data_IF_861970740011
#
_entry.id   IF_861970740011
#
_cell.length_a   1.000
_cell.length_b   1.000
_cell.length_c   1.000
_cell.angle_alpha   90.00
_cell.angle_beta   90.00
_cell.angle_gamma   90.00
#
_symmetry.space_group_name_H-M   'P 1'
#
loop_
_entity.id
_entity.type
_entity.pdbx_description
1 polymer ?
#
# COMPACT_ATOMS: atom_id res chain seq x y z
N UNK A 1 33.30 33.23 11.20
CA UNK A 1 32.34 33.28 12.25
C UNK A 1 31.09 33.54 11.06
N UNK A 2 30.38 32.27 10.98
CA UNK A 2 29.29 31.49 11.62
C UNK A 2 29.54 30.19 10.51
N UNK A 3 30.19 28.63 10.02
CA UNK A 3 29.19 27.44 10.52
C UNK A 3 28.37 26.91 9.55
N UNK A 4 28.74 25.75 9.49
CA UNK A 4 28.59 24.84 8.34
C UNK A 4 26.62 24.85 8.26
N UNK A 5 25.89 23.95 7.28
CA UNK A 5 25.19 23.45 7.27
C UNK A 5 24.83 22.56 6.70
N UNK A 6 25.64 21.58 6.38
CA UNK A 6 25.19 20.30 5.67
C UNK A 6 24.30 19.74 6.90
N UNK A 7 23.15 19.53 5.32
CA UNK A 7 21.99 18.30 6.08
C UNK A 7 22.35 17.15 5.83
N UNK A 8 22.99 16.06 5.90
CA UNK A 8 22.97 14.69 5.21
C UNK A 8 21.63 13.85 5.66
N UNK A 9 20.43 14.35 5.38
CA UNK A 9 19.66 13.53 5.47
C UNK A 9 19.00 11.91 4.87
N UNK A 10 20.20 11.07 5.03
CA UNK A 10 20.23 9.77 4.39
C UNK A 10 19.41 8.84 5.26
N UNK A 11 18.02 9.16 5.60
CA UNK A 11 16.95 8.05 6.65
C UNK A 11 17.22 6.75 5.11
N UNK A 12 18.20 6.00 5.38
CA UNK A 12 18.51 4.74 5.45
C UNK A 12 17.28 4.01 6.16
N UNK A 13 15.76 3.81 6.24
CA UNK A 13 15.30 3.13 7.12
C UNK A 13 15.27 1.51 6.64
N UNK A 14 15.99 0.98 7.59
CA UNK A 14 16.15 -0.65 7.62
C UNK A 14 14.81 -1.07 7.51
N UNK A 15 14.73 -2.57 6.70
CA UNK A 15 13.90 -3.69 6.45
C UNK A 15 13.66 -3.99 7.51
N UNK A 16 13.35 -3.59 8.66
CA UNK A 16 12.46 -3.93 9.96
C UNK A 16 11.56 -5.08 9.06
N UNK A 17 11.76 -6.49 9.17
CA UNK A 17 10.41 -7.70 8.74
C UNK A 17 9.41 -7.24 9.81
N UNK A 18 8.54 -6.16 9.75
CA UNK A 18 7.41 -5.82 9.98
C UNK A 18 6.12 -7.26 9.69
N UNK A 19 5.83 -8.03 11.00
CA UNK A 19 5.46 -8.85 10.37
C UNK A 19 3.70 -8.39 9.94
N UNK A 20 3.96 -8.88 8.87
CA UNK A 20 2.48 -8.40 7.48
C UNK A 20 1.51 -9.78 8.00
N UNK A 21 0.27 -8.84 8.20
CA UNK A 21 -1.00 -9.95 8.53
C UNK A 21 -1.88 -9.65 7.46
N UNK A 22 -2.64 -10.82 7.05
CA UNK A 22 -3.66 -10.98 6.27
C UNK A 22 -5.10 -10.54 6.22
N UNK A 23 -5.27 -10.78 7.99
CA UNK A 23 -6.18 -10.00 8.84
C UNK A 23 -5.97 -8.33 8.88
N UNK A 24 -4.86 -8.01 8.87
CA UNK A 24 -4.72 -5.94 8.66
C UNK A 24 -5.27 -6.00 7.31
N UNK A 25 -4.46 -6.48 6.47
CA UNK A 25 -4.93 -6.06 4.95
C UNK A 25 -6.30 -5.99 4.39
N UNK A 26 -6.94 -6.86 5.07
CA UNK A 26 -8.50 -7.52 5.02
C UNK A 26 -9.44 -5.88 5.61
N UNK A 27 -9.18 -5.37 6.96
CA UNK A 27 -9.49 -4.27 7.67
C UNK A 27 -9.34 -3.01 7.08
N UNK A 28 -7.49 -3.17 6.78
CA UNK A 28 -7.63 -2.26 5.97
C UNK A 28 -8.26 -1.87 4.42
N UNK A 29 -8.74 -3.03 3.43
CA UNK A 29 -9.21 -2.57 2.94
C UNK A 29 -10.56 -2.46 2.93
N UNK A 30 -11.07 -2.76 4.07
CA UNK A 30 -12.32 -2.25 4.46
C UNK A 30 -12.64 -1.12 5.14
N UNK A 31 -11.47 -0.08 5.47
CA UNK A 31 -11.34 0.99 5.81
C UNK A 31 -11.48 1.64 4.74
N UNK A 32 -11.06 1.64 3.53
CA UNK A 32 -10.41 2.22 2.51
C UNK A 32 -11.59 2.44 1.81
N UNK A 33 -12.36 1.57 1.55
CA UNK A 33 -13.70 1.49 0.94
C UNK A 33 -15.12 2.26 1.14
N UNK A 34 -14.82 2.27 3.26
CA UNK A 34 -15.74 3.56 3.39
C UNK A 34 -15.09 4.61 3.27
N UNK A 35 -13.61 4.63 3.06
CA UNK A 35 -13.36 6.26 2.92
C UNK A 35 -13.42 6.36 1.44
N UNK A 36 -13.55 5.73 0.44
CA UNK A 36 -13.74 6.22 -0.96
C UNK A 36 -15.39 6.70 -1.18
N UNK A 37 -16.49 6.53 -0.46
CA UNK A 37 -17.41 6.83 -0.19
C UNK A 37 -17.76 8.20 0.04
N UNK A 38 -16.41 8.53 0.69
CA UNK A 38 -16.58 10.36 1.20
C UNK A 38 -15.83 11.03 0.35
N UNK A 39 -15.31 10.37 -1.08
CA UNK A 39 -14.48 11.26 -2.13
C UNK A 39 -15.07 11.59 -3.52
N UNK A 40 -16.38 10.74 -3.30
CA UNK A 40 -17.13 10.83 -4.27
C UNK A 40 -17.36 11.65 -5.34
N UNK A 41 -17.18 12.04 -6.49
CA UNK A 41 -16.95 13.02 -7.67
C UNK A 41 -15.29 13.53 -7.85
N UNK A 42 -14.56 13.39 -6.69
CA UNK A 42 -13.15 13.62 -6.81
C UNK A 42 -12.12 12.57 -7.80
N UNK A 43 -11.28 13.73 -8.76
CA UNK A 43 -10.55 13.26 -9.62
C UNK A 43 -9.62 12.40 -9.12
N UNK A 44 -8.98 12.47 -7.89
CA UNK A 44 -7.88 11.58 -7.19
C UNK A 44 -8.34 11.71 -5.55
N UNK A 45 -8.49 10.57 -4.75
CA UNK A 45 -8.39 10.44 -3.30
C UNK A 45 -6.87 9.47 -2.61
N UNK A 46 -6.96 10.02 -1.62
CA UNK A 46 -6.12 9.07 -0.68
C UNK A 46 -6.73 7.99 -0.08
N UNK A 47 -5.45 6.55 -0.30
CA UNK A 47 -6.26 5.83 0.39
C UNK A 47 -4.75 5.18 1.43
N UNK A 48 -5.18 4.29 2.71
CA UNK A 48 -4.02 3.89 3.25
C UNK A 48 -3.50 2.54 2.55
N UNK A 49 -2.26 2.60 2.92
CA UNK A 49 -1.54 1.85 2.36
C UNK A 49 -1.88 -0.17 2.85
N UNK A 50 -2.10 -0.90 2.36
CA UNK A 50 -2.89 -2.02 2.14
C UNK A 50 -1.88 -3.28 2.87
N UNK A 51 -0.59 -2.69 3.31
CA UNK A 51 0.47 -3.96 3.16
C UNK A 51 0.90 -4.84 4.26
N UNK A 52 -0.36 -4.35 5.31
CA UNK A 52 -0.79 -5.64 6.41
C UNK A 52 0.15 -5.10 7.62
N UNK A 53 1.11 -4.43 7.29
CA UNK A 53 2.27 -4.19 8.96
C UNK A 53 1.67 -3.60 9.93
N UNK A 54 1.86 -3.77 11.46
CA UNK A 54 1.42 -3.07 12.01
C UNK A 54 2.08 -1.75 12.29
N UNK A 55 0.72 -0.99 12.45
CA UNK A 55 1.53 0.85 12.52
C UNK A 55 1.01 1.03 11.64
N UNK A 56 0.84 0.44 10.40
CA UNK A 56 1.11 1.14 8.77
C UNK A 56 0.17 2.72 8.86
N UNK A 57 0.25 3.73 8.75
CA UNK A 57 -0.44 4.73 8.74
C UNK A 57 -0.25 5.55 6.85
N UNK A 58 0.75 5.39 6.44
CA UNK A 58 1.10 5.71 5.32
C UNK A 58 -0.15 5.50 4.03
N UNK A 59 -0.31 7.06 3.36
CA UNK A 59 -1.47 6.68 2.08
C UNK A 59 -0.39 6.70 0.93
N UNK A 60 -1.04 7.09 -0.32
CA UNK A 60 -1.21 7.09 -1.25
C UNK A 60 -2.80 7.07 -2.19
N UNK A 61 -1.94 8.07 -3.28
CA UNK A 61 -2.82 8.53 -3.84
C UNK A 61 -3.32 7.94 -5.55
N UNK A 62 -4.79 7.77 -5.49
CA UNK A 62 -5.44 6.78 -6.37
C UNK A 62 -6.50 7.59 -7.26
N UNK A 63 -6.92 7.10 -8.21
CA UNK A 63 -8.15 7.67 -8.90
C UNK A 63 -9.28 6.52 -8.98
N UNK A 64 -10.22 6.97 -8.99
CA UNK A 64 -11.60 6.20 -9.09
C UNK A 64 -11.72 4.98 -9.86
N UNK A 65 -11.02 4.84 -10.98
CA UNK A 65 -11.36 3.99 -11.55
C UNK A 65 -10.24 3.11 -11.86
N UNK A 66 -9.05 3.55 -11.59
CA UNK A 66 -7.90 2.70 -10.49
C UNK A 66 -8.57 1.64 -9.92
N UNK A 67 -8.95 2.31 -8.42
CA UNK A 67 -9.03 1.72 -7.40
C UNK A 67 -10.31 1.00 -7.39
N UNK A 68 -11.62 1.31 -8.63
CA UNK A 68 -12.57 0.03 -8.89
C UNK A 68 -12.21 -1.16 -9.54
N UNK A 69 -10.92 -0.85 -10.38
CA UNK A 69 -10.24 -2.23 -11.26
C UNK A 69 -9.58 -3.04 -10.35
N UNK A 70 -9.05 -2.10 -9.00
CA UNK A 70 -8.35 -2.85 -8.33
C UNK A 70 -9.52 -3.66 -7.52
N UNK A 71 -10.34 -3.38 -6.71
CA UNK A 71 -11.26 -3.62 -6.17
C UNK A 71 -11.94 -5.33 -6.64
N UNK A 72 -12.00 -5.51 -8.04
CA UNK A 72 -12.63 -6.41 -8.77
C UNK A 72 -11.53 -7.86 -8.73
N UNK A 73 -10.77 -7.51 -7.97
CA UNK A 73 -9.25 -9.09 -7.61
C UNK A 73 -9.59 -8.57 -6.28
N UNK A 74 -10.48 -9.35 -5.12
CA UNK A 74 -10.13 -9.60 -3.64
C UNK A 74 -8.76 -9.66 -3.27
N UNK A 75 -7.49 -10.35 -4.21
CA UNK A 75 -6.64 -11.03 -3.73
C UNK A 75 -5.21 -10.08 -3.69
N UNK A 76 -5.95 -8.57 -4.56
CA UNK A 76 -5.63 -7.48 -4.85
C UNK A 76 -5.08 -6.43 -4.07
N UNK A 77 -4.08 -5.95 -3.54
CA UNK A 77 -3.50 -5.01 -2.71
C UNK A 77 -2.66 -4.02 -2.99
N UNK A 78 -3.23 -2.46 -2.29
CA UNK A 78 -2.32 -1.32 -2.78
C UNK A 78 -1.72 -1.11 -1.81
N UNK A 79 -0.16 -0.97 -1.93
CA UNK A 79 0.74 -0.87 -1.05
C UNK A 79 2.16 0.19 -1.85
N UNK A 80 2.49 0.52 -0.89
CA UNK A 80 3.16 1.90 -0.78
C UNK A 80 4.34 1.03 -1.61
N UNK A 81 5.39 1.54 -2.37
CA UNK A 81 6.41 1.01 -2.85
C UNK A 81 7.94 0.64 -1.93
N UNK A 82 8.02 1.56 -0.82
CA UNK A 82 8.64 1.03 -0.12
C UNK A 82 8.40 0.27 0.99
N UNK A 83 7.05 -0.30 0.71
CA UNK A 83 6.46 -1.08 1.90
C UNK A 83 6.45 -2.70 1.49
N UNK A 84 7.15 -2.89 0.09
CA UNK A 84 7.42 -4.18 -0.79
C UNK A 84 7.89 -5.01 -0.13
N UNK A 85 7.51 -6.35 0.47
CA UNK A 85 8.36 -7.35 0.70
C UNK A 85 8.63 -8.41 -0.69
N UNK A 86 10.31 -9.32 -0.18
CA UNK A 86 10.47 -9.92 -1.28
C UNK A 86 9.17 -11.26 -1.74
N UNK A 87 8.53 -11.31 -0.45
CA UNK A 87 7.21 -12.41 -0.82
C UNK A 87 5.92 -11.95 -1.81
N UNK A 88 5.72 -10.65 -1.89
CA UNK A 88 4.49 -10.34 -2.21
C UNK A 88 4.34 -10.16 -3.91
N UNK A 89 3.76 -10.57 -4.49
CA UNK A 89 3.46 -11.04 -6.39
C UNK A 89 2.67 -9.98 -6.80
N UNK A 90 3.88 -8.79 -7.29
CA UNK A 90 3.67 -7.58 -7.92
C UNK A 90 2.75 -7.89 -9.20
N UNK A 91 1.99 -6.96 -9.41
CA UNK A 91 0.47 -7.49 -10.40
C UNK A 91 1.20 -6.26 -11.30
N UNK A 92 1.01 -4.74 -10.63
CA UNK A 92 1.10 -3.93 -11.49
C UNK A 92 2.43 -2.72 -10.88
N UNK A 93 2.64 -1.87 -11.30
CA UNK A 93 4.07 -0.97 -10.77
C UNK A 93 3.36 0.52 -11.34
N UNK A 94 2.80 1.24 -10.28
CA UNK A 94 2.14 2.89 -10.37
C UNK A 94 3.51 3.21 -9.93
N UNK A 95 3.26 4.86 -10.36
CA UNK A 95 4.77 5.64 -9.32
C UNK A 95 4.49 5.34 -8.11
N UNK A 96 3.49 6.11 -7.50
CA UNK A 96 3.77 5.74 -5.93
C UNK A 96 3.44 4.70 -5.17
N UNK A 97 2.97 3.93 -5.36
CA UNK A 97 2.51 2.62 -5.08
C UNK A 97 2.40 0.81 -6.06
N UNK A 98 2.65 0.10 -5.62
CA UNK A 98 2.34 -1.33 -6.33
C UNK A 98 0.79 -1.81 -5.99
N UNK A 99 0.45 -2.44 -7.22
CA UNK A 99 -0.82 -3.88 -6.63
C UNK A 99 0.12 -5.13 -6.45
N UNK A 100 -0.10 -5.11 -5.45
CA UNK A 100 0.38 -7.00 -5.04
C UNK A 100 -0.68 -7.76 -4.82
N UNK A 101 -0.58 -9.20 -5.59
CA UNK A 101 -1.47 -10.00 -5.32
C UNK A 101 -0.71 -11.09 -4.06
N UNK A 102 -2.21 -11.12 -2.47
CA UNK A 102 -1.54 -12.04 -1.86
C UNK A 102 -1.89 -14.00 -2.00
N UNK A 103 -1.11 -14.53 -2.87
CA UNK A 103 -0.99 -15.94 -3.04
C UNK A 103 -1.26 -16.44 -1.48
N UNK A 104 -2.76 -16.62 -1.13
CA UNK A 104 -3.00 -17.75 0.01
C UNK A 104 -2.17 -18.61 -0.03
N UNK A 105 -2.12 -18.96 0.97
CA UNK A 105 -1.51 -20.61 0.90
C UNK A 105 -2.62 -21.22 0.91
N UNK A 106 -3.78 -21.60 0.52
CA UNK A 106 -5.30 -21.71 0.00
C UNK A 106 -5.34 -21.59 -1.84
N UNK A 107 -4.52 -21.92 -2.71
CA UNK A 107 -4.67 -21.44 -3.58
C UNK A 107 -3.60 -22.55 -4.55
N UNK A 108 -4.66 -23.72 -4.37
CA UNK A 108 -4.42 -24.42 -5.83
C UNK A 108 -4.25 -23.43 -6.77
N UNK A 109 -3.25 -23.01 -7.63
CA UNK A 109 -3.75 -22.51 -9.37
C UNK A 109 -3.47 -23.47 -10.21
N UNK A 110 -4.52 -23.52 -10.95
CA UNK A 110 -4.23 -24.12 -12.26
C UNK A 110 -4.64 -23.20 -13.28
#
# INVERSE_FOLDING_TARGET
MVAASEFDGTAAVASSSQKVSVGRQVLRRELNDRLRARYLGEREFAVFCECGRAGCRDEVVVTPDRYETLRRAPTHFLIKRSHAGPAENVVETCDDFLIVEKLGRSGLAR
#
